data_IF_551354440221
#
_entry.id   IF_551354440221
#
_cell.length_a   1.000
_cell.length_b   1.000
_cell.length_c   1.000
_cell.angle_alpha   90.00
_cell.angle_beta   90.00
_cell.angle_gamma   90.00
#
_symmetry.space_group_name_H-M   'P 1'
#
loop_
_entity.id
_entity.type
_entity.pdbx_description
1 polymer ?
#
# COMPACT_ATOMS: atom_id res chain seq x y z
N UNK A 1 7.27 7.59 31.13
CA UNK A 1 7.55 6.37 31.42
C UNK A 1 6.34 5.65 30.18
N UNK A 2 6.54 5.37 28.87
CA UNK A 2 6.26 4.86 27.43
C UNK A 2 5.16 4.41 27.88
N UNK A 3 3.72 4.22 27.57
CA UNK A 3 2.52 2.79 27.57
C UNK A 3 2.73 2.51 26.64
N UNK A 4 3.84 1.65 26.15
CA UNK A 4 3.40 -0.06 25.18
C UNK A 4 2.96 0.37 23.52
N UNK A 5 3.82 0.70 22.40
CA UNK A 5 3.58 0.41 21.37
C UNK A 5 3.31 -1.35 21.67
N UNK A 6 2.30 -2.14 21.93
CA UNK A 6 2.35 -3.41 21.15
C UNK A 6 1.10 -4.22 21.33
N UNK A 7 -0.22 -4.22 20.13
CA UNK A 7 -1.00 -5.08 20.27
C UNK A 7 -1.39 -5.15 19.01
N UNK A 8 -0.36 -5.57 18.18
CA UNK A 8 -0.65 -5.51 16.28
C UNK A 8 -0.42 -6.78 16.24
N UNK A 9 0.13 -7.85 17.07
CA UNK A 9 0.78 -8.94 16.93
C UNK A 9 -0.48 -10.17 16.49
N UNK A 10 -1.49 -10.03 17.36
CA UNK A 10 -2.52 -11.13 17.26
C UNK A 10 -3.36 -11.27 16.04
N UNK A 11 -3.35 -10.55 14.71
CA UNK A 11 -4.03 -10.87 13.71
C UNK A 11 -2.78 -11.50 12.71
N UNK A 12 -3.07 -12.57 12.22
CA UNK A 12 -2.45 -13.45 11.23
C UNK A 12 -3.01 -12.41 9.76
N UNK A 13 -2.66 -11.38 9.29
CA UNK A 13 -2.79 -10.60 8.63
C UNK A 13 -1.70 -10.72 7.39
N UNK A 14 -1.79 -11.98 6.72
CA UNK A 14 -0.94 -11.95 5.26
C UNK A 14 -1.38 -11.11 4.63
N UNK A 15 -2.14 -10.14 4.48
CA UNK A 15 -3.18 -9.01 3.53
C UNK A 15 -3.38 -7.91 3.94
N UNK A 16 -2.70 -7.70 5.27
CA UNK A 16 -2.59 -5.93 5.55
C UNK A 16 -1.65 -5.04 4.44
N UNK A 17 -1.87 -4.88 3.23
CA UNK A 17 -1.44 -3.65 2.94
C UNK A 17 -0.98 -2.61 3.45
N UNK A 18 0.32 -1.93 3.65
CA UNK A 18 0.64 -0.87 4.78
C UNK A 18 -0.05 0.07 4.61
N UNK A 19 -0.93 0.86 5.69
CA UNK A 19 -1.59 1.89 5.51
C UNK A 19 -1.33 3.34 4.31
N UNK A 20 0.56 2.95 4.76
CA UNK A 20 1.11 4.23 3.44
C UNK A 20 0.95 3.48 2.13
N UNK A 21 1.13 2.32 1.75
CA UNK A 21 1.13 1.94 0.15
C UNK A 21 -0.57 2.20 -0.21
N UNK A 22 -1.14 1.96 0.64
CA UNK A 22 -2.61 2.56 0.07
C UNK A 22 -3.04 4.24 -0.10
N UNK A 23 -1.99 4.67 1.04
CA UNK A 23 -2.27 6.53 1.03
C UNK A 23 -1.21 6.60 -0.63
N UNK A 24 -0.42 6.13 -0.99
CA UNK A 24 0.39 6.17 -2.15
C UNK A 24 0.22 5.73 -3.56
N UNK A 25 -0.97 4.82 -3.66
CA UNK A 25 -1.77 4.11 -4.69
C UNK A 25 -2.90 5.57 -4.90
N UNK A 26 -3.79 5.61 -3.76
CA UNK A 26 -4.58 6.66 -4.30
C UNK A 26 -4.04 8.18 -4.31
N UNK A 27 -2.91 8.42 -4.28
CA UNK A 27 -2.50 9.75 -4.45
C UNK A 27 -1.90 9.48 -6.06
N UNK A 28 -1.65 8.24 -6.44
CA UNK A 28 -1.46 7.95 -8.24
C UNK A 28 -2.29 8.24 -8.52
N UNK A 29 -3.24 7.91 -8.46
CA UNK A 29 -4.48 7.11 -9.01
C UNK A 29 -4.87 8.72 -9.32
N UNK A 30 -5.88 9.74 -8.30
CA UNK A 30 -6.00 10.82 -8.12
C UNK A 30 -5.55 12.08 -9.18
N UNK A 31 -4.03 11.85 -8.86
CA UNK A 31 -2.97 12.59 -9.69
C UNK A 31 -2.73 11.87 -11.17
N UNK A 32 -3.22 11.23 -11.12
CA UNK A 32 -3.18 10.53 -12.71
C UNK A 32 -1.24 10.05 -12.56
N UNK A 33 -0.53 10.21 -11.81
CA UNK A 33 0.73 9.45 -11.85
C UNK A 33 0.77 8.28 -11.89
N UNK A 34 1.84 7.87 -12.70
CA UNK A 34 2.54 6.41 -12.92
C UNK A 34 3.40 6.30 -11.25
N UNK A 35 3.03 5.30 -11.15
CA UNK A 35 4.12 4.40 -9.79
C UNK A 35 5.27 4.02 -10.56
N UNK A 36 6.42 4.09 -10.50
CA UNK A 36 7.45 3.17 -10.42
C UNK A 36 8.07 2.15 -8.93
N UNK A 37 7.43 1.21 -9.46
CA UNK A 37 7.91 0.08 -7.93
C UNK A 37 7.65 -1.43 -8.78
N UNK A 38 8.83 -2.02 -8.15
CA UNK A 38 9.38 -3.40 -8.26
C UNK A 38 8.22 -4.55 -7.83
N UNK A 39 7.68 -3.78 -6.53
CA UNK A 39 6.59 -4.46 -6.12
C UNK A 39 5.09 -5.45 -7.14
N UNK A 40 5.36 -6.37 -6.96
CA UNK A 40 4.61 -7.32 -7.76
C UNK A 40 2.85 -6.86 -7.16
N UNK A 41 2.56 -6.89 -5.75
CA UNK A 41 1.32 -6.33 -5.32
C UNK A 41 0.67 -5.07 -5.58
N UNK A 42 1.89 -4.53 -5.95
CA UNK A 42 0.94 -2.82 -6.21
C UNK A 42 0.58 -3.27 -7.52
N UNK A 43 0.82 -4.24 -9.35
CA UNK A 43 0.51 -4.50 -10.25
C UNK A 43 -1.33 -4.87 -10.13
N UNK A 44 -1.38 -5.44 -8.79
CA UNK A 44 -2.97 -6.12 -8.46
C UNK A 44 -4.00 -4.25 -8.74
N UNK A 45 -3.39 -2.96 -8.22
CA UNK A 45 -4.13 -2.10 -8.62
C UNK A 45 -4.26 -1.32 -9.92
N UNK A 46 -3.78 -2.26 -10.81
CA UNK A 46 -3.62 -1.84 -12.23
C UNK A 46 -5.59 -1.92 -12.74
N UNK A 47 -6.32 -2.62 -12.02
CA UNK A 47 -7.85 -2.73 -12.31
C UNK A 47 -8.51 -1.25 -11.85
N UNK A 48 -8.14 -0.86 -10.84
CA UNK A 48 -8.17 0.94 -10.11
C UNK A 48 -8.08 1.67 -10.65
N UNK A 49 -7.23 1.48 -12.00
CA UNK A 49 -6.74 2.60 -12.65
C UNK A 49 -5.16 3.20 -12.03
N UNK A 50 -4.69 2.25 -11.61
CA UNK A 50 -3.40 2.65 -10.93
C UNK A 50 -2.32 2.30 -12.44
N UNK A 51 -1.64 3.36 -13.04
CA UNK A 51 -0.89 3.23 -13.63
C UNK A 51 0.73 2.63 -12.91
N UNK A 52 1.24 1.53 -13.23
CA UNK A 52 2.90 1.37 -12.64
C UNK A 52 3.43 0.59 -13.59
N UNK A 53 5.09 1.30 -13.74
CA UNK A 53 5.66 0.63 -14.66
C UNK A 53 6.86 0.37 -13.69
N UNK A 54 7.37 -0.73 -14.46
CA UNK A 54 8.94 -1.38 -13.67
C UNK A 54 10.07 -1.18 -14.55
#
# INVERSE_FOLDING_TARGET
MWKMASSYHNLKENFRRDPFDRMLIWQCISKKYTLISKDAEMKKYKIAGLKIIW
#
